data_IF_862603660718
#
_entry.id   IF_862603660718
#
_cell.length_a   1.000
_cell.length_b   1.000
_cell.length_c   1.000
_cell.angle_alpha   90.00
_cell.angle_beta   90.00
_cell.angle_gamma   90.00
#
_symmetry.space_group_name_H-M   'P 1'
#
loop_
_entity.id
_entity.type
_entity.pdbx_description
1 polymer ?
#
# COMPACT_ATOMS: atom_id res chain seq x y z
N UNK A 1 -13.51 22.49 -23.22
CA UNK A 1 -14.39 20.97 -23.14
C UNK A 1 -13.71 20.25 -21.68
N UNK A 2 -14.59 19.83 -21.22
CA UNK A 2 -14.21 19.32 -19.81
C UNK A 2 -13.11 18.49 -20.24
N UNK A 3 -12.39 17.73 -19.12
CA UNK A 3 -11.56 16.50 -18.98
C UNK A 3 -12.07 15.19 -18.48
N UNK A 4 -12.29 14.13 -19.33
CA UNK A 4 -12.85 12.97 -19.39
C UNK A 4 -12.64 11.97 -18.41
N UNK A 5 -12.44 12.44 -16.85
CA UNK A 5 -12.30 11.59 -16.01
C UNK A 5 -12.43 10.38 -15.90
N UNK A 6 -13.37 9.52 -16.15
CA UNK A 6 -14.59 8.77 -16.11
C UNK A 6 -13.32 7.80 -17.26
N UNK A 7 -13.42 8.44 -18.29
CA UNK A 7 -12.89 7.39 -19.19
C UNK A 7 -11.17 7.42 -19.25
N UNK A 8 -10.76 7.61 -19.02
CA UNK A 8 -9.20 8.15 -17.74
C UNK A 8 -9.26 7.10 -16.70
N UNK A 9 -9.83 7.03 -16.17
CA UNK A 9 -9.76 5.97 -15.01
C UNK A 9 -9.94 4.59 -15.67
N UNK A 10 -10.80 4.63 -16.88
CA UNK A 10 -11.28 3.28 -17.51
C UNK A 10 -9.81 2.30 -18.06
N UNK A 11 -9.73 3.46 -19.13
CA UNK A 11 -8.46 3.10 -20.15
C UNK A 11 -7.50 2.37 -18.69
N UNK A 12 -6.64 3.58 -17.90
CA UNK A 12 -5.73 3.41 -17.13
C UNK A 12 -5.77 1.94 -16.54
N UNK A 13 -7.12 1.74 -15.94
CA UNK A 13 -8.06 0.24 -15.34
C UNK A 13 -7.58 -0.85 -16.01
N UNK A 14 -7.91 -0.70 -17.43
CA UNK A 14 -7.64 -1.83 -18.31
C UNK A 14 -6.21 -2.02 -18.58
N UNK A 15 -5.73 -1.71 -19.07
CA UNK A 15 -3.93 -1.50 -18.97
C UNK A 15 -3.87 -2.12 -17.85
N UNK A 16 -3.92 -1.61 -16.60
CA UNK A 16 -3.50 -2.12 -15.58
C UNK A 16 -3.87 -3.90 -14.87
N UNK A 17 -4.88 -4.05 -15.22
CA UNK A 17 -5.46 -5.65 -15.39
C UNK A 17 -4.49 -5.72 -16.76
N UNK A 18 -4.74 -6.17 -17.64
CA UNK A 18 -3.61 -6.72 -18.84
C UNK A 18 -1.90 -7.20 -17.92
N UNK A 19 -1.52 -5.36 -17.52
CA UNK A 19 -0.55 -6.20 -16.67
C UNK A 19 -0.39 -7.13 -15.64
N UNK A 20 -1.30 -7.22 -14.75
CA UNK A 20 -1.56 -7.72 -13.65
C UNK A 20 -1.71 -9.29 -13.92
N UNK A 21 -2.68 -9.83 -15.60
CA UNK A 21 -2.43 -11.17 -16.08
C UNK A 21 -1.33 -11.33 -16.31
N UNK A 22 -0.58 -10.53 -17.27
CA UNK A 22 0.81 -10.90 -16.95
C UNK A 22 1.54 -11.40 -16.44
N UNK A 23 1.63 -10.55 -15.00
CA UNK A 23 2.26 -10.69 -13.53
C UNK A 23 2.06 -12.39 -13.11
N UNK A 24 0.62 -12.89 -13.17
CA UNK A 24 0.19 -14.35 -13.29
C UNK A 24 0.48 -14.91 -13.85
N UNK A 25 0.77 -14.98 -15.20
CA UNK A 25 1.33 -15.66 -16.21
C UNK A 25 3.13 -15.73 -15.78
N UNK A 26 3.41 -14.68 -15.21
CA UNK A 26 5.15 -15.00 -15.41
C UNK A 26 5.26 -15.53 -13.89
N UNK A 27 4.75 -15.17 -12.85
CA UNK A 27 4.68 -15.55 -11.62
C UNK A 27 4.67 -17.53 -11.79
N UNK A 28 3.78 -17.69 -12.44
CA UNK A 28 3.27 -18.90 -12.76
C UNK A 28 1.83 -19.25 -11.66
N UNK A 29 0.95 -18.27 -11.48
CA UNK A 29 0.27 -18.36 -10.24
C UNK A 29 -1.10 -18.64 -11.65
N UNK A 30 -1.19 -20.22 -11.63
CA UNK A 30 -2.50 -20.80 -12.52
C UNK A 30 -3.30 -20.81 -11.23
N UNK A 31 -5.20 -20.83 -11.89
CA UNK A 31 -5.90 -21.13 -10.47
C UNK A 31 -5.59 -21.98 -9.10
N UNK A 32 -5.40 -21.48 -8.63
CA UNK A 32 -5.29 -22.36 -7.57
C UNK A 32 -3.77 -22.17 -6.84
N UNK A 33 -2.62 -22.54 -7.56
CA UNK A 33 -1.67 -22.70 -7.37
C UNK A 33 -0.70 -21.82 -7.47
N UNK A 34 0.32 -21.39 -6.28
CA UNK A 34 1.38 -20.29 -6.64
C UNK A 34 2.72 -21.10 -6.40
N UNK A 35 3.58 -20.94 -7.41
CA UNK A 35 4.86 -21.56 -7.28
C UNK A 35 5.03 -20.78 -5.72
N UNK A 36 5.70 -22.00 -4.41
CA UNK A 36 6.55 -22.02 -3.48
C UNK A 36 7.33 -20.76 -3.69
N UNK A 37 8.66 -21.26 -4.38
CA UNK A 37 9.54 -20.71 -5.17
C UNK A 37 9.94 -20.87 -6.23
N UNK A 38 10.49 -19.24 -6.68
CA UNK A 38 11.16 -19.03 -7.90
C UNK A 38 12.42 -18.75 -8.19
N UNK A 39 13.20 -18.66 -9.25
CA UNK A 39 14.55 -18.36 -9.50
C UNK A 39 14.55 -16.82 -9.48
N UNK A 40 15.93 -16.42 -8.14
CA UNK A 40 15.67 -15.24 -7.77
C UNK A 40 15.46 -14.00 -9.25
N UNK A 41 16.60 -14.19 -10.68
CA UNK A 41 16.13 -13.60 -11.21
C UNK A 41 14.94 -13.20 -12.23
N UNK A 42 14.04 -14.61 -11.98
CA UNK A 42 12.70 -13.87 -12.63
C UNK A 42 12.19 -13.24 -11.23
N UNK A 43 12.19 -13.83 -10.61
CA UNK A 43 11.34 -13.22 -8.90
C UNK A 43 11.97 -11.19 -8.76
N UNK A 44 13.23 -11.21 -9.63
CA UNK A 44 13.78 -9.65 -9.74
C UNK A 44 12.67 -8.95 -10.89
N UNK A 45 12.73 -10.07 -11.64
CA UNK A 45 12.37 -9.20 -13.02
C UNK A 45 10.20 -9.00 -12.85
N UNK A 46 10.26 -9.69 -11.84
CA UNK A 46 7.90 -10.08 -11.64
C UNK A 46 8.15 -8.70 -10.48
N UNK A 47 9.39 -8.18 -10.15
CA UNK A 47 9.17 -7.25 -9.25
C UNK A 47 9.47 -5.88 -9.75
N UNK A 48 10.36 -5.68 -10.73
CA UNK A 48 10.84 -4.86 -11.37
C UNK A 48 9.06 -4.08 -12.08
N UNK A 49 8.38 -4.95 -12.34
CA UNK A 49 7.17 -5.00 -13.44
C UNK A 49 6.09 -4.83 -11.81
N UNK A 50 5.80 -5.51 -10.48
CA UNK A 50 4.99 -4.93 -10.01
C UNK A 50 4.91 -3.81 -9.26
N UNK A 51 6.06 -3.50 -8.85
CA UNK A 51 6.34 -2.54 -8.05
C UNK A 51 5.58 -1.17 -8.72
N UNK A 52 6.25 -0.76 -9.86
CA UNK A 52 5.44 0.34 -10.85
C UNK A 52 3.89 0.13 -10.78
N UNK A 53 3.26 -0.84 -11.04
CA UNK A 53 1.93 -1.19 -11.39
C UNK A 53 1.29 -0.98 -9.91
N UNK A 54 2.07 -1.52 -8.46
CA UNK A 54 1.51 -1.03 -7.05
C UNK A 54 1.54 0.33 -7.19
N UNK A 55 2.29 0.95 -7.73
CA UNK A 55 2.38 2.79 -7.43
C UNK A 55 1.57 3.22 -8.35
N UNK A 56 1.02 2.87 -9.53
CA UNK A 56 -0.07 3.13 -10.49
C UNK A 56 -1.52 3.04 -10.04
N UNK A 57 -1.92 1.82 -9.29
CA UNK A 57 -3.03 1.47 -8.79
C UNK A 57 -3.46 2.31 -7.76
N UNK A 58 -2.67 2.45 -6.80
CA UNK A 58 -2.66 3.80 -5.97
C UNK A 58 -3.32 4.90 -6.67
N UNK A 59 -2.33 5.35 -7.15
CA UNK A 59 -2.72 6.98 -7.97
C UNK A 59 -3.75 6.81 -9.00
N UNK A 60 -4.47 5.59 -9.33
CA UNK A 60 -5.59 5.48 -9.83
C UNK A 60 -6.73 5.14 -8.54
N UNK A 61 -6.83 4.96 -7.76
CA UNK A 61 -8.02 4.60 -6.77
C UNK A 61 -7.77 6.44 -6.65
N UNK A 62 -6.65 7.03 -6.06
CA UNK A 62 -6.88 8.25 -5.71
C UNK A 62 -7.51 9.59 -7.21
N UNK A 63 -7.11 9.09 -8.05
CA UNK A 63 -8.22 9.61 -9.34
C UNK A 63 -9.17 9.13 -9.35
N UNK A 64 -9.88 8.07 -9.29
CA UNK A 64 -11.38 7.74 -8.65
C UNK A 64 -11.82 8.24 -7.49
N UNK A 65 -10.98 8.40 -6.35
CA UNK A 65 -11.64 9.01 -5.08
C UNK A 65 -11.84 10.68 -5.01
N UNK A 66 -11.28 11.40 -6.00
CA UNK A 66 -11.33 13.01 -6.25
C UNK A 66 -12.21 13.34 -6.78
N UNK A 67 -12.51 12.51 -8.34
CA UNK A 67 -13.44 12.85 -9.18
C UNK A 67 -14.51 12.33 -9.63
N UNK A 68 -14.43 10.85 -9.41
CA UNK A 68 -15.84 9.55 -9.67
C UNK A 68 -16.56 9.95 -8.25
N UNK A 69 -18.22 10.94 -9.04
CA UNK A 69 -19.14 10.97 -7.91
C UNK A 69 -19.34 9.80 -7.14
N UNK A 70 -19.53 10.04 -5.52
CA UNK A 70 -19.32 8.75 -4.51
C UNK A 70 -20.69 9.21 -3.21
N UNK A 71 -21.77 8.66 -2.99
CA UNK A 71 -22.08 8.42 -2.09
C UNK A 71 -21.22 8.06 -0.82
N UNK A 72 -20.58 8.59 -0.49
CA UNK A 72 -19.68 8.57 0.59
C UNK A 72 -20.80 8.90 1.95
N UNK A 73 -21.43 7.92 2.48
CA UNK A 73 -22.30 8.36 3.80
C UNK A 73 -21.35 8.60 5.11
N UNK A 74 -20.64 9.21 5.27
CA UNK A 74 -20.06 9.53 6.58
C UNK A 74 -21.00 9.10 7.75
N UNK A 75 -20.92 8.15 8.72
CA UNK A 75 -21.71 7.77 9.61
C UNK A 75 -21.40 8.75 10.55
N UNK A 76 -22.23 9.20 11.58
CA UNK A 76 -21.68 10.44 12.51
C UNK A 76 -20.84 9.49 13.53
N UNK A 77 -19.77 10.76 13.99
CA UNK A 77 -18.88 10.41 14.97
C UNK A 77 -19.79 10.15 15.70
N UNK A 78 -19.90 8.37 16.60
CA UNK A 78 -20.49 8.16 17.89
C UNK A 78 -19.19 8.92 18.73
N UNK A 79 -19.96 9.95 19.47
CA UNK A 79 -19.28 10.30 20.54
C UNK A 79 -18.53 9.87 21.07
N UNK A 80 -17.25 10.19 21.76
CA UNK A 80 -16.03 9.62 21.94
C UNK A 80 -16.46 9.60 23.62
N UNK A 81 -17.15 8.26 23.62
CA UNK A 81 -17.41 8.03 25.18
C UNK A 81 -15.82 7.03 25.54
N UNK A 82 -15.38 8.47 26.62
CA UNK A 82 -14.28 7.73 27.07
C UNK A 82 -14.41 6.69 28.21
N UNK A 83 -13.65 5.47 27.79
CA UNK A 83 -13.87 4.59 28.40
C UNK A 83 -13.40 4.61 29.23
N UNK A 84 -14.19 5.27 30.67
CA UNK A 84 -13.38 5.46 32.18
C UNK A 84 -12.26 4.12 32.38
N UNK A 85 -10.94 4.42 33.36
CA UNK A 85 -10.47 3.44 33.59
C UNK A 85 -11.35 2.34 34.63
N UNK A 86 -11.70 1.90 34.30
CA UNK A 86 -12.19 0.41 34.61
C UNK A 86 -11.45 -0.76 34.88
N UNK A 87 -10.74 -1.06 35.50
CA UNK A 87 -9.86 -2.59 35.41
C UNK A 87 -10.50 -3.18 35.13
N UNK A 88 -11.20 -4.35 34.30
CA UNK A 88 -11.50 -5.72 34.25
C UNK A 88 -10.44 -6.22 33.69
N UNK A 89 -9.79 -7.13 34.11
CA UNK A 89 -9.21 -8.45 33.76
C UNK A 89 -9.34 -9.13 32.21
N UNK A 90 -8.39 -9.59 31.57
CA UNK A 90 -8.55 -9.81 30.37
C UNK A 90 -8.65 -11.33 30.30
N UNK A 91 -8.86 -12.06 31.39
CA UNK A 91 -8.84 -13.69 31.61
C UNK A 91 -10.32 -13.81 31.74
N UNK A 92 -10.76 -13.97 30.56
CA UNK A 92 -12.42 -14.29 30.46
C UNK A 92 -12.47 -14.65 29.12
N UNK A 93 -11.31 -15.16 28.46
CA UNK A 93 -12.26 -15.81 26.46
C UNK A 93 -12.47 -17.10 27.28
N UNK A 94 -13.33 -17.59 27.27
CA UNK A 94 -13.71 -19.04 27.37
C UNK A 94 -14.04 -20.09 26.11
N UNK A 95 -13.00 -20.39 26.30
CA UNK A 95 -12.77 -21.88 25.29
C UNK A 95 -14.16 -22.50 25.27
N UNK A 96 -14.73 -22.56 23.88
CA UNK A 96 -15.45 -23.43 23.89
C UNK A 96 -15.12 -24.29 23.21
N UNK A 97 -15.38 -25.70 23.95
CA UNK A 97 -14.56 -26.91 23.14
C UNK A 97 -16.45 -27.96 22.73
N UNK A 98 -16.13 -29.21 21.90
CA UNK A 98 -16.94 -29.70 21.30
C UNK A 98 -17.51 -29.57 19.96
N UNK A 99 -18.13 -30.19 18.66
CA UNK A 99 -17.49 -31.63 18.06
C UNK A 99 -16.53 -31.38 17.29
N UNK A 100 -15.27 -33.10 17.39
CA UNK A 100 -14.94 -33.64 16.48
C UNK A 100 -16.21 -34.11 15.18
N UNK A 101 -16.08 -33.43 14.23
CA UNK A 101 -16.15 -34.17 12.95
C UNK A 101 -15.11 -34.10 12.17
N UNK A 102 -14.62 -35.37 11.64
CA UNK A 102 -13.80 -35.73 10.95
C UNK A 102 -14.31 -35.64 9.51
N UNK A 103 -13.33 -34.16 9.38
CA UNK A 103 -13.73 -33.84 7.85
C UNK A 103 -12.46 -33.56 6.72
N UNK A 104 -12.73 -34.42 5.87
CA UNK A 104 -11.35 -34.27 4.52
C UNK A 104 -10.46 -33.51 4.69
N UNK A 105 -9.06 -33.55 4.45
CA UNK A 105 -7.89 -32.86 4.22
C UNK A 105 -8.37 -31.37 3.17
N UNK A 106 -8.65 -31.80 2.31
CA UNK A 106 -8.84 -31.01 0.86
C UNK A 106 -9.68 -29.85 1.13
N UNK A 107 -11.03 -29.34 2.26
CA UNK A 107 -11.42 -28.33 2.30
C UNK A 107 -10.90 -27.31 3.59
N UNK A 108 -9.65 -27.49 4.22
CA UNK A 108 -9.07 -26.93 4.96
C UNK A 108 -8.38 -25.75 4.58
N UNK A 109 -7.62 -26.49 3.21
CA UNK A 109 -6.50 -25.60 2.46
C UNK A 109 -7.41 -24.18 1.62
N UNK A 110 -8.41 -24.66 1.15
CA UNK A 110 -9.20 -24.16 0.78
C UNK A 110 -9.86 -23.10 1.34
N UNK A 111 -10.35 -23.39 2.57
CA UNK A 111 -10.82 -22.09 3.59
C UNK A 111 -9.84 -21.14 3.98
N UNK A 112 -8.21 -21.77 4.43
CA UNK A 112 -7.13 -20.68 4.59
C UNK A 112 -6.81 -19.84 3.56
N UNK A 113 -7.42 -19.74 1.67
CA UNK A 113 -7.00 -19.48 0.96
C UNK A 113 -7.72 -17.94 0.77
N UNK A 114 -8.98 -18.63 1.55
CA UNK A 114 -10.33 -17.58 1.79
C UNK A 114 -9.81 -17.05 2.89
N UNK A 115 -9.77 -17.07 3.55
CA UNK A 115 -9.77 -16.64 5.33
C UNK A 115 -8.95 -15.60 5.27
N UNK A 116 -7.36 -15.66 4.60
CA UNK A 116 -6.61 -15.14 4.49
C UNK A 116 -6.26 -14.18 3.11
N UNK A 117 -7.42 -13.19 2.86
CA UNK A 117 -8.03 -12.57 1.36
C UNK A 117 -6.19 -11.09 1.35
N UNK A 118 -5.84 -11.28 0.99
CA UNK A 118 -4.48 -10.12 1.04
C UNK A 118 -5.10 -8.80 0.52
N UNK A 119 -5.03 -7.84 1.78
CA UNK A 119 -5.66 -6.37 1.51
C UNK A 119 -4.43 -5.40 0.63
N UNK A 120 -4.72 -4.85 -0.27
CA UNK A 120 -4.21 -3.54 -1.00
C UNK A 120 -3.64 -2.75 0.39
N UNK A 121 -2.82 -2.07 0.10
CA UNK A 121 -2.18 -0.69 0.63
C UNK A 121 -2.56 0.32 0.28
N UNK A 122 -3.49 0.93 0.38
CA UNK A 122 -3.97 2.54 -0.12
C UNK A 122 -2.87 3.43 -0.27
N UNK A 123 -1.82 3.83 0.78
CA UNK A 123 -0.60 4.61 1.01
C UNK A 123 0.71 4.05 0.11
N UNK A 124 1.25 4.76 -0.53
CA UNK A 124 2.67 4.74 -1.22
C UNK A 124 3.86 4.54 -0.06
N UNK A 125 4.20 3.26 -0.08
CA UNK A 125 5.26 3.25 1.09
C UNK A 125 6.05 4.50 1.48
N UNK A 126 7.20 4.82 2.82
CA UNK A 126 7.72 5.96 2.41
C UNK A 126 8.63 5.19 2.21
N UNK A 127 9.14 6.45 1.56
CA UNK A 127 11.02 6.07 0.75
C UNK A 127 11.48 6.14 2.11
N UNK A 128 12.15 4.63 1.78
CA UNK A 128 13.41 4.11 2.97
C UNK A 128 14.70 5.23 2.81
N UNK A 129 14.33 6.49 3.33
CA UNK A 129 15.79 7.07 3.50
C UNK A 129 16.03 6.63 4.57
N UNK A 130 17.43 5.26 4.46
CA UNK A 130 17.96 4.55 5.46
C UNK A 130 19.57 5.00 5.49
N UNK A 131 20.12 5.33 6.02
CA UNK A 131 19.92 5.53 7.86
C UNK A 131 21.14 6.41 8.58
N UNK A 132 21.27 7.49 7.11
CA UNK A 132 22.53 8.81 8.23
C UNK A 132 22.00 9.34 8.95
N UNK A 133 20.64 9.36 9.36
CA UNK A 133 20.23 10.25 10.49
C UNK A 133 19.95 10.04 12.16
N UNK A 134 19.91 8.96 12.20
CA UNK A 134 19.73 7.76 13.37
C UNK A 134 20.85 7.61 13.88
N UNK A 135 21.97 7.88 14.85
CA UNK A 135 22.92 7.73 15.88
C UNK A 135 21.80 7.00 16.66
N UNK A 136 21.53 5.57 16.77
CA UNK A 136 21.22 5.32 17.86
C UNK A 136 22.38 4.31 18.48
N UNK A 137 23.56 4.89 19.20
CA UNK A 137 24.60 4.32 20.15
C UNK A 137 24.22 2.87 20.66
N UNK A 138 24.91 1.61 20.29
CA UNK A 138 24.78 0.44 21.05
C UNK A 138 23.85 -0.59 21.54
N UNK A 139 24.34 -1.07 19.72
CA UNK A 139 23.48 -2.37 19.50
C UNK A 139 24.48 -3.40 18.64
N UNK A 140 25.46 -3.87 19.55
CA UNK A 140 26.42 -5.32 18.62
C UNK A 140 25.10 -6.33 18.07
N UNK A 141 24.94 -6.45 16.71
CA UNK A 141 24.38 -7.36 16.33
C UNK A 141 24.41 -7.68 15.02
N UNK A 142 24.52 -8.58 13.84
CA UNK A 142 24.91 -9.01 13.08
C UNK A 142 24.29 -8.22 11.73
N UNK A 143 23.60 -7.08 11.58
CA UNK A 143 23.50 -6.21 10.80
C UNK A 143 24.48 -5.19 11.12
N UNK A 144 25.64 -5.78 10.23
CA UNK A 144 27.12 -5.33 9.81
C UNK A 144 26.56 -4.25 8.94
N UNK A 145 26.68 -2.75 8.80
CA UNK A 145 26.17 -1.53 8.45
C UNK A 145 27.63 -1.97 7.38
N UNK A 146 27.38 -2.65 6.02
CA UNK A 146 28.31 -2.27 5.27
C UNK A 146 28.41 -0.62 5.02
N UNK A 147 28.87 -0.27 5.74
CA UNK A 147 29.75 1.44 5.28
C UNK A 147 30.50 1.27 3.87
N UNK A 148 29.76 1.79 3.17
CA UNK A 148 31.10 1.98 1.82
C UNK A 148 32.26 2.91 2.01
N UNK A 149 33.27 2.56 2.81
CA UNK A 149 34.28 3.23 2.78
C UNK A 149 34.63 3.38 1.08
N UNK A 150 34.09 4.58 0.29
CA UNK A 150 34.81 4.83 -1.17
C UNK A 150 36.74 4.67 -0.78
N UNK A 151 36.93 3.46 -1.07
CA UNK A 151 38.72 3.41 -1.43
C UNK A 151 38.69 4.47 -2.32
N UNK A 152 40.01 5.97 -2.33
CA UNK A 152 40.07 6.48 -3.20
C UNK A 152 40.50 6.47 -4.69
N UNK A 153 40.63 4.81 -4.58
CA UNK A 153 40.76 3.99 -6.30
C UNK A 153 40.11 3.54 -6.86
N UNK A 154 38.55 4.09 -6.78
CA UNK A 154 37.67 3.77 -7.76
C UNK A 154 37.44 2.46 -8.43
N UNK A 155 37.85 0.97 -7.25
CA UNK A 155 37.42 0.05 -7.55
C UNK A 155 35.64 -0.69 -7.51
N UNK A 156 35.47 -0.94 -8.54
CA UNK A 156 33.89 -1.47 -8.98
C UNK A 156 33.99 -2.69 -7.75
N UNK A 157 33.35 -2.53 -6.53
CA UNK A 157 33.03 -3.89 -5.73
C UNK A 157 31.84 -4.09 -6.12
N UNK A 158 31.80 -5.39 -6.25
CA UNK A 158 31.03 -6.29 -7.05
C UNK A 158 30.07 -6.46 -5.72
N UNK A 159 28.86 -6.00 -5.69
CA UNK A 159 28.07 -6.72 -4.81
C UNK A 159 27.88 -8.49 -4.54
N UNK A 160 27.60 -9.09 -3.61
CA UNK A 160 27.80 -10.27 -3.19
C UNK A 160 27.65 -11.02 -4.74
N UNK A 161 27.62 -11.79 -5.34
CA UNK A 161 27.82 -12.62 -6.92
C UNK A 161 26.81 -13.70 -6.40
N UNK A 162 24.86 -12.94 -6.66
CA UNK A 162 24.43 -13.89 -6.04
C UNK A 162 23.66 -14.67 -7.20
N UNK A 163 23.74 -15.99 -7.19
CA UNK A 163 23.11 -16.75 -8.49
C UNK A 163 22.09 -16.68 -8.93
N UNK A 164 21.82 -15.71 -9.87
CA UNK A 164 20.23 -15.91 -10.53
C UNK A 164 19.47 -17.10 -10.68
N UNK A 165 19.98 -18.34 -10.47
CA UNK A 165 19.29 -19.27 -10.36
C UNK A 165 18.48 -19.78 -9.11
N UNK A 166 19.17 -19.17 -8.19
CA UNK A 166 18.95 -19.61 -6.98
C UNK A 166 17.35 -19.57 -6.63
N UNK A 167 16.53 -20.40 -6.10
CA UNK A 167 15.34 -20.55 -5.83
C UNK A 167 14.82 -19.27 -4.45
N UNK A 168 14.13 -18.68 -4.68
CA UNK A 168 13.78 -17.94 -3.57
C UNK A 168 12.08 -18.10 -3.14
N UNK A 169 11.53 -17.83 -2.14
CA UNK A 169 10.43 -18.19 -1.49
C UNK A 169 9.29 -17.39 -2.56
N UNK A 170 8.72 -17.02 -3.42
CA UNK A 170 7.42 -16.32 -3.85
C UNK A 170 6.14 -16.39 -3.46
N UNK A 171 5.93 -17.08 -2.55
CA UNK A 171 4.63 -16.91 -1.40
C UNK A 171 4.26 -15.56 -1.49
N UNK A 172 5.08 -14.31 -0.60
CA UNK A 172 4.86 -13.14 0.07
C UNK A 172 4.79 -12.39 -1.92
N UNK A 173 5.69 -12.71 -2.60
CA UNK A 173 5.04 -12.12 -4.17
C UNK A 173 4.09 -12.14 -4.40
N UNK A 174 3.29 -13.59 -4.62
CA UNK A 174 2.02 -13.83 -4.81
C UNK A 174 0.82 -13.14 -4.12
N UNK A 175 1.04 -13.23 -3.16
CA UNK A 175 0.18 -12.44 -2.13
C UNK A 175 -0.15 -10.56 -2.60
N UNK A 176 0.62 -10.54 -2.76
CA UNK A 176 1.03 -9.04 -3.61
C UNK A 176 0.55 -8.90 -4.77
N UNK A 177 0.61 -9.78 -5.75
CA UNK A 177 0.04 -10.01 -7.09
C UNK A 177 -1.84 -10.08 -6.72
N UNK A 178 -2.22 -10.97 -5.94
CA UNK A 178 -3.53 -10.83 -6.00
C UNK A 178 -3.87 -10.05 -5.25
N UNK A 179 -3.85 -9.15 -4.25
CA UNK A 179 -3.73 -8.07 -3.21
C UNK A 179 -4.26 -7.06 -4.71
N UNK A 180 -3.38 -6.93 -5.61
CA UNK A 180 -3.36 -5.90 -6.70
C UNK A 180 -4.19 -6.10 -7.54
N UNK A 181 -4.52 -7.29 -7.56
CA UNK A 181 -5.50 -7.76 -8.23
C UNK A 181 -7.23 -7.90 -8.04
N UNK A 182 -7.51 -8.16 -6.67
CA UNK A 182 -8.58 -7.86 -5.86
C UNK A 182 -8.52 -6.07 -5.47
N UNK A 183 -7.77 -5.53 -5.68
CA UNK A 183 -7.76 -3.71 -5.40
C UNK A 183 -8.24 -3.58 -6.72
N UNK A 184 -8.02 -3.77 -7.68
CA UNK A 184 -8.51 -3.35 -9.34
C UNK A 184 -9.90 -3.57 -9.25
N UNK A 185 -10.14 -4.88 -9.52
CA UNK A 185 -11.60 -5.60 -9.35
C UNK A 185 -12.30 -4.95 -8.10
N UNK A 186 -11.97 -4.30 -7.00
CA UNK A 186 -13.01 -3.65 -6.02
C UNK A 186 -12.62 -2.07 -6.28
N UNK A 187 -12.48 -1.46 -7.34
CA UNK A 187 -11.94 0.02 -7.57
C UNK A 187 -12.56 0.96 -6.82
N UNK A 188 -14.04 0.90 -6.89
CA UNK A 188 -14.54 1.58 -6.25
C UNK A 188 -14.23 1.55 -4.47
N UNK A 189 -14.67 0.10 -4.26
CA UNK A 189 -14.41 -0.06 -2.64
C UNK A 189 -13.40 0.77 -2.22
N UNK A 190 -12.54 0.94 -2.70
CA UNK A 190 -10.91 1.08 -2.37
C UNK A 190 -11.23 2.69 -2.23
N UNK A 191 -11.38 2.71 -3.31
CA UNK A 191 -11.65 4.41 -3.65
C UNK A 191 -12.29 4.97 -2.50
N UNK A 192 -13.63 4.32 -2.35
CA UNK A 192 -14.63 4.88 -0.80
C UNK A 192 -13.42 5.15 0.15
N UNK A 193 -12.89 3.91 0.33
CA UNK A 193 -12.10 3.86 1.65
C UNK A 193 -10.78 4.81 1.61
N UNK A 194 -10.21 5.25 0.59
CA UNK A 194 -9.83 6.41 0.38
C UNK A 194 -10.75 7.88 0.59
N UNK A 195 -11.61 8.29 0.07
CA UNK A 195 -12.30 9.00 0.16
C UNK A 195 -12.95 9.39 1.86
N UNK A 196 -13.00 8.47 2.55
CA UNK A 196 -13.25 8.40 3.72
C UNK A 196 -12.09 8.49 5.07
N UNK A 197 -10.95 8.06 4.12
CA UNK A 197 -9.87 8.68 5.24
C UNK A 197 -9.44 10.30 4.66
N UNK A 198 -9.56 10.94 3.76
CA UNK A 198 -9.43 12.20 3.30
C UNK A 198 -10.41 13.06 4.11
N UNK A 199 -11.53 12.57 3.83
CA UNK A 199 -12.35 13.39 4.96
C UNK A 199 -12.17 13.35 6.21
N UNK A 200 -11.79 12.46 6.79
CA UNK A 200 -11.70 12.84 8.41
C UNK A 200 -10.15 13.08 8.82
N UNK A 201 -9.53 13.46 7.30
CA UNK A 201 -8.29 14.39 7.50
C UNK A 201 -8.20 15.45 7.52
N UNK A 202 -9.39 15.88 6.49
CA UNK A 202 -9.46 17.32 6.24
C UNK A 202 -10.71 17.73 7.70
N UNK A 203 -11.35 16.87 8.17
CA UNK A 203 -12.11 17.25 9.21
C UNK A 203 -11.01 17.53 10.46
N UNK A 204 -10.30 16.79 10.75
CA UNK A 204 -8.69 16.83 11.72
C UNK A 204 -8.15 18.27 11.58
N UNK A 205 -7.91 18.37 10.18
CA UNK A 205 -7.01 19.71 9.88
C UNK A 205 -7.86 21.01 10.16
N UNK A 206 -8.76 20.69 9.61
CA UNK A 206 -10.31 21.70 9.76
C UNK A 206 -10.20 22.75 11.67
N UNK A 207 -10.23 21.58 12.18
CA UNK A 207 -10.89 21.70 13.57
C UNK A 207 -9.38 21.62 14.64
N UNK A 208 -8.07 21.83 13.58
CA UNK A 208 -6.78 22.45 14.36
C UNK A 208 -6.65 23.87 13.87
N UNK A 209 -6.81 24.00 12.22
CA UNK A 209 -6.95 24.97 12.63
C UNK A 209 -7.69 26.40 13.21
N UNK A 210 -9.08 25.86 13.57
CA UNK A 210 -10.26 26.23 14.52
C UNK A 210 -9.82 26.56 15.75
N UNK A 211 -8.77 25.61 16.48
CA UNK A 211 -8.27 25.89 17.97
C UNK A 211 -7.47 26.52 17.86
N UNK A 212 -6.51 26.72 16.73
CA UNK A 212 -5.56 27.75 16.64
C UNK A 212 -6.03 28.94 16.77
N UNK A 213 -6.73 29.53 15.50
CA UNK A 213 -7.23 30.39 16.11
C UNK A 213 -7.92 30.83 16.71
N UNK A 214 -8.15 30.41 17.83
CA UNK A 214 -9.11 30.38 19.67
C UNK A 214 -10.45 30.41 19.47
N UNK A 215 -11.36 29.99 18.31
CA UNK A 215 -12.39 29.56 17.92
C UNK A 215 -13.50 28.80 18.28
N UNK A 216 -12.78 27.77 19.62
CA UNK A 216 -13.40 26.77 19.98
C UNK A 216 -12.99 26.69 21.57
N UNK A 217 -14.02 26.80 22.12
CA UNK A 217 -14.14 27.04 23.21
C UNK A 217 -14.01 25.66 24.02
N UNK A 218 -12.65 25.48 25.27
CA UNK A 218 -12.26 24.58 26.26
C UNK A 218 -11.31 23.51 25.31
N UNK A 219 -10.82 24.27 24.31
CA UNK A 219 -9.56 23.13 22.63
C UNK A 219 -8.72 23.99 22.95
N UNK A 220 -7.42 24.13 23.81
CA UNK A 220 -6.31 24.67 23.05
C UNK A 220 -5.51 23.49 22.33
N UNK A 221 -4.61 24.43 21.44
CA UNK A 221 -3.37 23.26 20.81
C UNK A 221 -3.14 22.17 21.17
N UNK A 222 -2.54 21.98 22.62
CA UNK A 222 -2.28 20.98 22.74
C UNK A 222 -2.90 19.82 22.86
N UNK A 223 -4.42 20.00 23.13
CA UNK A 223 -5.65 19.24 23.25
C UNK A 223 -6.02 18.40 22.63
N UNK A 224 -5.48 19.07 20.82
CA UNK A 224 -5.92 18.69 19.26
C UNK A 224 -5.35 17.39 19.59
N UNK A 225 -5.76 16.37 19.09
CA UNK A 225 -4.60 15.10 18.79
C UNK A 225 -4.27 15.32 17.40
N UNK A 226 -3.37 15.65 16.62
CA UNK A 226 -2.99 15.71 15.30
C UNK A 226 -3.27 14.33 14.70
N UNK A 227 -3.67 14.90 13.46
CA UNK A 227 -4.26 13.14 12.58
C UNK A 227 -2.90 12.44 12.34
N UNK A 228 -2.95 11.59 12.94
CA UNK A 228 -1.67 10.31 12.66
C UNK A 228 -2.04 8.97 11.62
N UNK A 229 -1.36 9.41 10.86
CA UNK A 229 0.29 9.61 10.82
C UNK A 229 0.06 10.87 10.64
N UNK A 230 1.16 11.21 10.31
CA UNK A 230 1.36 12.83 9.33
C UNK A 230 1.65 12.46 8.09
N UNK A 231 0.76 12.29 7.42
CA UNK A 231 0.89 12.10 5.86
C UNK A 231 -0.33 12.75 5.17
N UNK A 232 0.30 14.33 4.38
CA UNK A 232 -0.79 14.95 3.87
C UNK A 232 -1.27 14.07 3.11
N UNK A 233 -0.56 13.48 1.91
CA UNK A 233 -0.64 12.68 0.95
C UNK A 233 -0.81 11.21 0.49
N UNK A 234 -1.77 10.64 -0.31
CA UNK A 234 -1.68 9.39 -0.50
C UNK A 234 -0.40 9.24 -0.84
N UNK A 235 0.38 10.07 -1.62
CA UNK A 235 1.55 9.52 -2.19
C UNK A 235 2.55 9.65 -1.37
N UNK A 236 3.87 8.99 -1.88
CA UNK A 236 5.41 9.96 -1.12
C UNK A 236 5.75 10.73 -1.92
N UNK A 237 6.30 11.67 -1.20
CA UNK A 237 7.25 13.18 -1.63
C UNK A 237 8.11 12.50 -3.16
N UNK A 238 7.94 13.23 -4.12
CA UNK A 238 8.79 13.13 -5.42
C UNK A 238 7.74 12.46 -6.42
N UNK A 239 8.76 11.50 -7.25
CA UNK A 239 8.41 10.91 -8.17
C UNK A 239 8.07 9.59 -8.06
N UNK A 240 7.21 8.46 -8.50
CA UNK A 240 7.54 6.90 -8.16
C UNK A 240 8.32 6.55 -8.54
N UNK A 241 8.97 5.28 -7.96
CA UNK A 241 9.60 4.01 -8.22
C UNK A 241 9.05 3.73 -9.74
N UNK A 242 10.08 3.64 -10.97
CA UNK A 242 9.62 2.92 -11.94
C UNK A 242 9.40 4.54 -12.81
N UNK A 243 9.41 5.82 -12.33
CA UNK A 243 8.64 6.57 -13.24
C UNK A 243 9.71 7.25 -13.85
N UNK A 244 9.58 6.95 -15.45
CA UNK A 244 10.66 7.72 -16.55
C UNK A 244 9.80 8.82 -17.49
N UNK A 245 10.39 9.72 -17.73
CA UNK A 245 10.28 11.06 -18.64
C UNK A 245 9.80 10.68 -19.89
N UNK A 246 10.77 9.65 -20.32
CA UNK A 246 10.22 8.95 -21.65
C UNK A 246 9.60 7.38 -21.61
N UNK A 247 9.04 7.05 -21.07
CA UNK A 247 8.43 5.57 -21.00
C UNK A 247 9.07 4.74 -22.33
N UNK A 248 9.33 3.60 -21.97
CA UNK A 248 9.60 2.65 -22.86
C UNK A 248 8.58 1.38 -22.76
N UNK A 249 8.15 0.94 -21.95
CA UNK A 249 7.67 0.12 -21.25
C UNK A 249 6.00 0.52 -21.08
N UNK A 250 5.04 -0.38 -21.76
CA UNK A 250 3.65 -0.22 -21.25
C UNK A 250 3.24 0.29 -19.58
N UNK A 251 3.67 -0.28 -18.74
CA UNK A 251 3.81 -0.37 -17.52
C UNK A 251 4.18 1.53 -17.15
N UNK A 252 5.55 1.54 -17.98
CA UNK A 252 5.79 2.91 -17.42
C UNK A 252 5.16 4.08 -17.96
N UNK A 253 4.84 3.35 -18.90
CA UNK A 253 2.98 4.70 -19.45
C UNK A 253 2.40 5.12 -18.33
N UNK A 254 1.52 3.94 -18.22
CA UNK A 254 0.37 3.70 -17.20
C UNK A 254 1.15 4.51 -15.82
N UNK A 255 2.14 3.91 -15.17
CA UNK A 255 2.35 4.52 -13.87
C UNK A 255 2.61 6.42 -14.36
N UNK A 256 3.25 7.34 -15.29
CA UNK A 256 3.53 8.05 -15.97
C UNK A 256 1.97 9.01 -15.78
N UNK A 257 1.69 8.68 -16.73
CA UNK A 257 0.07 8.72 -16.63
C UNK A 257 -0.85 9.31 -15.32
N UNK A 258 -0.89 7.80 -14.82
CA UNK A 258 -1.93 7.80 -13.58
C UNK A 258 -1.07 8.77 -12.81
N UNK A 259 0.46 8.96 -12.63
CA UNK A 259 0.94 9.85 -11.71
C UNK A 259 0.70 11.34 -11.69
N UNK A 260 0.32 11.65 -12.81
CA UNK A 260 -0.12 13.12 -13.42
C UNK A 260 -1.48 13.63 -13.21
N UNK A 261 -2.05 12.38 -13.83
CA UNK A 261 -3.43 12.97 -13.45
C UNK A 261 -3.97 12.34 -12.12
N UNK A 262 -3.11 11.73 -10.99
CA UNK A 262 -3.43 11.79 -9.46
C UNK A 262 -3.22 12.80 -8.81
N UNK A 263 -2.15 13.62 -9.24
CA UNK A 263 -1.97 14.78 -8.92
C UNK A 263 -2.76 15.84 -9.24
N UNK A 264 -2.71 16.31 -10.63
CA UNK A 264 -3.97 16.85 -10.89
C UNK A 264 -5.46 16.55 -9.98
N UNK A 265 -6.15 15.51 -9.96
CA UNK A 265 -7.02 15.01 -9.37
C UNK A 265 -6.66 15.30 -7.76
N UNK A 266 -5.63 15.40 -7.14
CA UNK A 266 -5.80 15.54 -5.75
C UNK A 266 -5.16 17.51 -5.37
N UNK A 267 -5.20 17.72 -6.29
CA UNK A 267 -4.64 19.34 -6.58
C UNK A 267 -6.13 20.07 -6.57
N UNK A 268 -7.12 20.02 -7.61
CA UNK A 268 -8.15 20.55 -7.87
C UNK A 268 -9.24 19.74 -6.94
N UNK A 269 -9.45 18.99 -5.99
CA UNK A 269 -10.64 18.53 -5.15
C UNK A 269 -10.32 18.84 -3.85
#
# INVERSE_FOLDING_TARGET
>A
MAFDWKRAVERNLDDLLRIVARLFLLAGIRTGRSLVFLPRALRSRVLSILRPAEFAARRLIVMAACKLERDVTLSPERPDQRRGPDGGDPSARQTGHGTEEEHEPADAELLDLYRDRPSFQLFDPWKRYAPFLFDVTGLEGPFGHVFVEYDEDGGDWPGPDRDPDELVDARGLSRRIRALALALDDLDGQAARLARWKARFNRAIGRMQLADAGKIDGVTPDTVRRPTPWRFRPFRPGLPPGWRRRPRTEIEEVLKECHMLALDAWNTS
#
